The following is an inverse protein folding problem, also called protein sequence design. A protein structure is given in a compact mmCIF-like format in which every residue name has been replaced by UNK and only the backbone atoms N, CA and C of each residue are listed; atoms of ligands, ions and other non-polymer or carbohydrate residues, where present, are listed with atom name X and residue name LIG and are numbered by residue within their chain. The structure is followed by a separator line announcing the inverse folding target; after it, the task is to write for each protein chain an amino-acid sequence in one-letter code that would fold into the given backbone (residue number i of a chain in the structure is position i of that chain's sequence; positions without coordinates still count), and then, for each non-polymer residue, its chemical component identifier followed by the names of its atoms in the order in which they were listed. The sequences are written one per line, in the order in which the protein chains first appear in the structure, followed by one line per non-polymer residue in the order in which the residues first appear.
data_IF_699673520624
#
_entry.id   IF_699673520624
#
_cell.length_a   1.000
_cell.length_b   1.000
_cell.length_c   1.000
_cell.angle_alpha   90.00
_cell.angle_beta   90.00
_cell.angle_gamma   90.00
#
_symmetry.space_group_name_H-M   'P 1'
#
loop_
_entity.id
_entity.type
_entity.pdbx_description
1 polymer ?
#
# COMPACT_ATOMS: atom_id res chain seq x y z
N UNK A 1 12.73 28.79 1.71
CA UNK A 1 11.39 28.45 2.31
C UNK A 1 11.15 26.90 1.85
N UNK A 2 11.55 26.32 0.46
CA UNK A 2 11.71 24.95 -0.07
C UNK A 2 12.76 24.25 0.57
N UNK A 3 13.73 24.41 1.02
CA UNK A 3 14.84 23.71 2.18
C UNK A 3 14.11 22.93 2.97
N UNK A 4 12.80 23.26 3.96
CA UNK A 4 12.57 22.89 5.28
C UNK A 4 11.17 21.99 4.62
N UNK A 5 10.44 22.73 3.47
CA UNK A 5 9.30 21.59 3.15
C UNK A 5 9.62 20.28 2.28
N UNK A 6 9.86 19.20 3.31
CA UNK A 6 10.39 17.80 2.68
C UNK A 6 9.12 17.15 1.87
N UNK A 7 7.53 17.69 2.00
CA UNK A 7 6.82 16.88 1.01
C UNK A 7 6.81 17.54 -0.53
N UNK A 8 6.93 18.78 -0.63
CA UNK A 8 6.45 19.40 -1.80
C UNK A 8 7.59 20.78 -2.18
N UNK A 9 8.57 20.76 -1.56
CA UNK A 9 9.52 21.73 -1.67
C UNK A 9 8.52 22.81 -2.15
N UNK A 10 8.03 23.54 -1.23
CA UNK A 10 7.00 24.61 -1.74
C UNK A 10 6.75 24.65 -2.35
N UNK A 11 5.98 23.79 -3.11
CA UNK A 11 4.71 23.69 -4.18
C UNK A 11 3.39 24.22 -3.79
N UNK A 12 2.98 25.34 -3.46
CA UNK A 12 1.84 25.52 -3.15
C UNK A 12 0.69 24.76 -3.94
N UNK A 13 0.42 24.90 -5.06
CA UNK A 13 -0.82 24.24 -4.96
C UNK A 13 -0.51 22.41 -5.24
N UNK A 14 0.61 21.86 -4.64
CA UNK A 14 0.47 20.52 -4.12
C UNK A 14 -0.24 20.38 -3.10
N UNK A 15 -0.05 21.31 -2.02
CA UNK A 15 -0.29 21.53 -0.58
C UNK A 15 -1.89 21.84 -0.61
N UNK A 16 -2.18 22.38 -1.55
CA UNK A 16 -3.78 22.80 -1.66
C UNK A 16 -4.29 21.50 -2.22
N UNK A 17 -4.23 20.80 -3.54
CA UNK A 17 -4.60 19.41 -3.22
C UNK A 17 -4.28 18.57 -2.43
N UNK A 18 -3.51 18.33 -1.19
CA UNK A 18 -3.41 17.78 -0.16
C UNK A 18 -4.37 18.36 0.62
N UNK A 19 -4.29 19.28 0.94
CA UNK A 19 -5.63 20.29 1.91
C UNK A 19 -6.76 19.67 1.39
N UNK A 20 -7.57 19.45 -0.27
CA UNK A 20 -8.73 18.89 -0.52
C UNK A 20 -8.71 17.28 -0.20
N UNK A 21 -7.33 16.69 -0.42
CA UNK A 21 -7.66 15.25 0.38
C UNK A 21 -7.95 14.99 1.67
N UNK A 22 -7.33 15.56 2.53
CA UNK A 22 -7.86 15.66 3.94
C UNK A 22 -8.98 16.13 4.10
N UNK A 23 -9.82 16.94 3.34
CA UNK A 23 -11.28 17.30 3.30
C UNK A 23 -11.74 16.32 2.97
N UNK A 24 -11.78 15.60 1.91
CA UNK A 24 -12.42 14.38 1.45
C UNK A 24 -12.32 13.22 2.63
N UNK A 25 -10.77 13.32 2.89
CA UNK A 25 -10.66 12.12 4.15
C UNK A 25 -11.69 12.53 5.51
N UNK A 26 -11.60 13.06 5.81
CA UNK A 26 -12.31 13.81 7.11
C UNK A 26 -13.40 13.74 7.22
N UNK A 27 -14.24 14.35 5.96
CA UNK A 27 -15.49 14.33 5.21
C UNK A 27 -16.27 12.75 5.52
N UNK A 28 -15.67 11.50 4.78
CA UNK A 28 -15.77 10.60 4.71
C UNK A 28 -15.85 9.51 6.57
N UNK A 29 -15.31 9.65 7.14
CA UNK A 29 -15.20 9.64 8.23
C UNK A 29 -15.98 9.92 8.89
N UNK A 30 -16.12 11.22 9.06
CA UNK A 30 -17.49 11.79 10.40
C UNK A 30 -18.99 11.44 9.63
N UNK A 31 -18.93 10.53 8.30
CA UNK A 31 -20.08 10.09 7.48
C UNK A 31 -21.76 9.59 8.25
N UNK A 32 -20.75 8.62 9.81
CA UNK A 32 -21.86 8.30 10.23
C UNK A 32 -22.63 9.27 11.13
N UNK A 33 -22.36 10.41 11.69
CA UNK A 33 -22.57 11.72 12.12
C UNK A 33 -23.35 12.30 11.18
N UNK A 34 -23.25 12.34 10.21
CA UNK A 34 -24.17 13.30 9.35
C UNK A 34 -25.42 13.39 9.29
N UNK A 35 -25.78 14.38 9.26
CA UNK A 35 -27.57 14.55 9.21
C UNK A 35 -27.98 14.44 8.24
N UNK A 36 -27.20 14.52 6.86
CA UNK A 36 -27.15 14.31 5.00
C UNK A 36 -25.87 13.82 4.58
N UNK A 37 -26.12 12.10 4.76
CA UNK A 37 -25.07 11.70 4.17
C UNK A 37 -24.86 11.95 2.49
N UNK A 38 -26.13 12.00 1.97
CA UNK A 38 -25.84 12.05 0.46
C UNK A 38 -25.14 13.67 0.06
N UNK A 39 -25.62 14.58 0.57
CA UNK A 39 -24.52 15.78 0.43
C UNK A 39 -23.47 15.99 1.38
N UNK A 40 -22.92 15.24 2.01
CA UNK A 40 -21.45 14.62 2.57
C UNK A 40 -20.81 14.00 1.51
N UNK A 41 -21.48 12.79 0.72
CA UNK A 41 -20.91 11.94 -0.15
C UNK A 41 -20.80 13.16 -1.67
N UNK A 42 -21.66 13.83 -2.00
CA UNK A 42 -21.27 14.93 -3.36
C UNK A 42 -20.23 15.69 -2.47
N UNK A 43 -19.65 16.57 -1.76
CA UNK A 43 -18.43 16.84 -0.27
C UNK A 43 -17.50 16.62 -0.85
N UNK A 44 -17.82 15.05 -0.71
CA UNK A 44 -16.22 13.95 -0.81
C UNK A 44 -15.66 13.92 -2.34
N UNK A 45 -16.84 13.77 -3.29
CA UNK A 45 -16.43 14.09 -4.50
C UNK A 45 -16.11 15.38 -5.55
N UNK A 46 -16.64 16.44 -4.68
CA UNK A 46 -16.11 17.60 -4.89
C UNK A 46 -14.47 17.95 -4.47
N UNK A 47 -14.39 17.80 -3.72
CA UNK A 47 -12.77 17.84 -2.78
C UNK A 47 -11.93 16.85 -3.89
N UNK A 48 -12.76 15.68 -3.84
CA UNK A 48 -11.97 14.96 -4.63
C UNK A 48 -11.11 15.47 -6.07
N UNK A 49 -11.71 15.97 -6.74
CA UNK A 49 -11.88 16.58 -8.27
C UNK A 49 -11.09 17.50 -8.44
N UNK A 50 -10.91 18.68 -6.63
CA UNK A 50 -9.87 19.25 -6.55
C UNK A 50 -8.26 19.14 -5.94
N UNK A 51 -8.12 17.49 -5.34
CA UNK A 51 -7.13 16.80 -5.19
C UNK A 51 -5.95 16.02 -6.20
N UNK A 52 -5.41 14.98 -5.71
CA UNK A 52 -4.40 14.56 -6.69
C UNK A 52 -5.15 14.24 -8.14
N UNK A 53 -4.42 14.63 -9.01
CA UNK A 53 -4.90 13.90 -9.99
C UNK A 53 -3.97 12.67 -10.63
N UNK A 54 -2.55 12.10 -9.72
CA UNK A 54 -1.84 11.03 -9.88
C UNK A 54 -1.20 10.93 -8.96
N UNK A 55 -0.39 9.66 -9.20
CA UNK A 55 0.73 9.42 -7.61
C UNK A 55 1.55 10.26 -7.42
N UNK A 56 2.01 10.94 -8.25
CA UNK A 56 2.71 11.93 -8.57
C UNK A 56 2.61 13.50 -7.53
N UNK A 57 1.53 13.80 -7.63
CA UNK A 57 0.87 14.63 -6.55
C UNK A 57 0.86 14.18 -5.15
N UNK A 58 0.63 12.62 -4.64
CA UNK A 58 0.38 12.82 -3.55
C UNK A 58 1.52 12.69 -2.02
N UNK A 59 0.79 13.09 -0.74
CA UNK A 59 1.75 13.43 -0.06
C UNK A 59 2.05 12.27 0.59
N UNK A 60 3.57 11.94 0.33
CA UNK A 60 4.91 10.93 0.69
C UNK A 60 6.05 11.41 1.25
N UNK A 61 6.29 10.82 2.85
CA UNK A 61 7.57 11.34 2.84
C UNK A 61 8.50 10.38 2.18
N UNK A 62 9.38 10.84 1.46
CA UNK A 62 10.50 9.52 0.74
C UNK A 62 11.54 10.20 0.99
N UNK A 63 11.98 10.71 1.63
CA UNK A 63 13.36 11.53 1.56
C UNK A 63 14.60 10.14 2.78
N UNK A 64 13.99 9.30 2.76
CA UNK A 64 14.81 8.05 3.35
C UNK A 64 15.99 7.98 2.17
N UNK A 65 16.92 7.70 2.97
CA UNK A 65 18.51 6.94 2.23
C UNK A 65 18.93 5.49 3.18
N UNK A 66 20.22 5.99 2.98
CA UNK A 66 20.82 4.69 3.75
C UNK A 66 21.61 4.75 5.21
N UNK A 67 21.11 6.12 5.50
CA UNK A 67 21.66 6.53 6.95
C UNK A 67 20.25 7.36 7.61
N UNK A 68 19.22 7.57 6.86
CA UNK A 68 17.95 7.71 7.28
C UNK A 68 16.88 6.71 6.70
N UNK A 69 16.76 6.26 7.34
CA UNK A 69 15.91 5.10 6.92
C UNK A 69 14.53 5.38 7.97
N UNK A 70 13.86 4.10 6.55
CA UNK A 70 12.64 4.16 7.33
C UNK A 70 12.14 3.61 8.89
N UNK A 71 11.41 4.47 9.41
CA UNK A 71 10.75 3.91 10.83
C UNK A 71 10.47 2.52 10.88
N UNK A 72 9.41 2.22 9.85
CA UNK A 72 9.12 0.70 10.18
C UNK A 72 10.40 -0.73 10.00
N UNK A 73 11.19 0.28 9.03
CA UNK A 73 12.14 -0.73 8.70
C UNK A 73 13.56 -0.71 10.15
N UNK A 74 13.51 0.56 10.57
CA UNK A 74 14.65 1.01 11.49
C UNK A 74 14.34 -0.05 12.54
N UNK A 75 12.68 -0.03 13.02
CA UNK A 75 12.15 -1.03 14.09
C UNK A 75 12.19 -2.00 14.14
N UNK A 76 11.54 -2.70 12.88
CA UNK A 76 12.55 -4.02 12.73
C UNK A 76 13.66 -4.71 12.83
N UNK A 77 14.81 -3.99 12.22
CA UNK A 77 16.17 -3.63 12.31
C UNK A 77 16.32 -4.09 13.94
N UNK A 78 16.19 -2.98 14.82
CA UNK A 78 16.69 -2.41 16.06
C UNK A 78 16.00 -3.74 16.89
N UNK A 79 14.32 -4.41 16.53
CA UNK A 79 13.45 -5.35 17.65
C UNK A 79 13.20 -6.43 17.21
N UNK A 80 13.38 -7.72 17.06
CA UNK A 80 13.31 -8.46 16.48
C UNK A 80 11.98 -9.36 16.46
N UNK A 81 10.57 -7.78 16.16
CA UNK A 81 9.27 -8.54 16.95
C UNK A 81 8.31 -7.93 15.81
N UNK A 82 8.89 -8.25 14.44
CA UNK A 82 8.08 -8.19 13.67
C UNK A 82 8.01 -9.74 12.26
N UNK A 83 6.74 -9.89 12.16
CA UNK A 83 6.84 -11.70 11.15
C UNK A 83 5.40 -11.13 9.94
N UNK A 84 6.10 -11.69 9.27
CA UNK A 84 4.37 -11.90 7.79
C UNK A 84 3.24 -12.61 8.63
N UNK A 85 2.17 -11.81 8.97
CA UNK A 85 1.38 -12.79 9.33
C UNK A 85 0.31 -13.57 8.71
N UNK A 86 -0.02 -14.83 9.09
CA UNK A 86 -0.57 -15.80 8.85
C UNK A 86 -1.96 -15.39 7.92
N UNK A 87 -2.76 -14.40 8.62
CA UNK A 87 -3.56 -13.87 8.12
C UNK A 87 -3.25 -12.75 6.35
N UNK A 88 -2.34 -11.89 6.69
CA UNK A 88 -1.95 -11.48 5.05
C UNK A 88 -1.75 -12.69 4.33
N UNK A 89 -1.39 -13.77 4.63
CA UNK A 89 -0.66 -14.56 3.09
C UNK A 89 -2.00 -14.96 2.84
N UNK A 90 -2.75 -15.37 4.16
CA UNK A 90 -3.93 -16.03 3.63
C UNK A 90 -5.15 -15.24 2.88
N UNK A 91 -4.96 -14.05 3.30
CA UNK A 91 -5.93 -13.42 2.52
C UNK A 91 -5.59 -12.70 0.51
N UNK A 92 -4.19 -12.73 0.60
CA UNK A 92 -4.22 -12.73 -0.70
C UNK A 92 -4.06 -13.36 -1.62
N UNK A 93 -3.63 -15.00 -0.82
CA UNK A 93 -4.19 -16.10 -1.70
C UNK A 93 -5.40 -16.37 -1.88
N UNK A 94 -6.07 -16.11 -0.94
CA UNK A 94 -7.67 -16.25 -0.86
C UNK A 94 -8.22 -15.17 -2.40
N UNK A 95 -7.22 -14.01 -2.58
CA UNK A 95 -8.36 -13.30 -3.78
C UNK A 95 -7.63 -13.52 -4.68
N UNK A 96 -6.53 -14.51 -4.99
CA UNK A 96 -5.65 -14.31 -6.04
C UNK A 96 -4.69 -13.09 -6.40
N UNK A 97 -4.63 -12.23 -5.28
CA UNK A 97 -3.79 -11.30 -5.11
C UNK A 97 -2.47 -10.97 -5.84
N UNK A 98 -1.87 -10.09 -6.68
CA UNK A 98 -0.41 -10.75 -7.25
C UNK A 98 0.82 -10.56 -6.62
N UNK A 99 0.19 -9.63 -5.48
CA UNK A 99 1.43 -9.45 -4.24
C UNK A 99 1.82 -10.65 -3.37
N UNK A 100 0.87 -11.95 -3.52
CA UNK A 100 0.97 -13.12 -3.00
C UNK A 100 2.32 -13.90 -3.26
N UNK A 101 2.79 -13.53 -4.37
CA UNK A 101 3.80 -14.15 -5.02
C UNK A 101 5.29 -13.26 -5.19
N UNK A 102 4.86 -11.77 -4.24
CA UNK A 102 6.22 -10.90 -3.92
C UNK A 102 6.61 -10.73 -3.49
N UNK A 103 5.51 -10.13 -2.12
CA UNK A 103 5.52 -9.46 -0.78
C UNK A 103 6.20 -9.92 0.35
N UNK A 104 6.88 -11.84 0.04
CA UNK A 104 7.19 -11.93 1.32
C UNK A 104 8.56 -12.76 1.36
N UNK A 105 9.29 -12.97 2.41
CA UNK A 105 10.71 -13.37 2.50
C UNK A 105 11.06 -14.45 3.66
N UNK A 106 11.66 -15.48 3.26
CA UNK A 106 12.04 -16.57 4.20
C UNK A 106 12.44 -15.67 5.94
N UNK A 107 12.28 -16.73 6.60
CA UNK A 107 13.19 -16.27 8.28
C UNK A 107 14.73 -16.45 7.51
N UNK A 108 15.67 -15.41 8.41
CA UNK A 108 17.04 -15.69 8.24
C UNK A 108 17.40 -16.32 8.60
N UNK A 109 17.98 -17.72 7.55
CA UNK A 109 19.05 -18.28 7.92
C UNK A 109 20.37 -17.88 7.11
N UNK A 110 21.66 -18.47 8.28
CA UNK A 110 23.24 -17.51 7.78
C UNK A 110 23.08 -16.33 7.32
N UNK A 111 22.55 -15.27 8.16
CA UNK A 111 22.49 -13.53 7.25
C UNK A 111 21.44 -13.50 6.25
N UNK A 112 20.95 -14.51 5.24
CA UNK A 112 20.00 -14.64 4.51
C UNK A 112 18.58 -14.39 4.58
N UNK A 113 18.11 -14.29 3.67
CA UNK A 113 16.76 -14.42 3.12
C UNK A 113 16.34 -14.56 1.80
N UNK A 114 14.96 -15.20 1.38
CA UNK A 114 15.15 -15.70 0.20
C UNK A 114 13.92 -15.12 -0.32
N UNK A 115 13.42 -14.49 -1.04
CA UNK A 115 11.97 -13.94 -1.53
C UNK A 115 11.22 -15.20 -2.40
N UNK A 116 10.08 -15.25 -1.54
CA UNK A 116 9.10 -16.22 -2.04
C UNK A 116 7.26 -15.86 -2.31
N UNK A 117 7.08 -16.77 -2.64
CA UNK A 117 5.42 -16.61 -2.59
C UNK A 117 4.69 -17.35 -1.14
N UNK A 118 3.65 -16.19 -1.31
CA UNK A 118 3.20 -16.40 0.40
C UNK A 118 2.58 -18.59 0.50
N UNK A 119 2.61 -18.65 -0.21
CA UNK A 119 2.06 -20.16 0.00
C UNK A 119 3.81 -21.45 -0.24
N UNK A 120 4.71 -20.56 -0.28
CA UNK A 120 5.97 -21.34 -0.32
C UNK A 120 6.45 -22.01 0.98
N UNK A 121 6.28 -23.43 1.26
CA UNK A 121 6.58 -23.66 2.67
C UNK A 121 8.06 -23.31 3.55
N UNK A 122 9.00 -22.55 2.98
CA UNK A 122 10.03 -21.73 3.65
C UNK A 122 9.96 -20.60 4.22
N UNK A 123 8.23 -20.09 3.86
CA UNK A 123 7.92 -18.76 4.51
C UNK A 123 7.93 -18.92 6.42
N UNK A 124 7.44 -19.62 6.59
CA UNK A 124 6.87 -19.98 8.14
C UNK A 124 6.15 -18.77 8.65
N UNK A 125 4.79 -18.29 8.44
CA UNK A 125 4.90 -17.06 8.41
C UNK A 125 3.82 -17.02 9.92
N UNK A 126 4.25 -16.05 10.43
CA UNK A 126 3.56 -16.08 12.29
C UNK A 126 2.70 -15.42 12.50
N UNK A 127 1.83 -16.78 13.81
CA UNK A 127 0.67 -16.57 14.10
C UNK A 127 0.08 -15.04 14.64
N UNK A 128 -1.14 -14.72 14.81
CA UNK A 128 -1.44 -13.61 14.93
C UNK A 128 -1.78 -13.54 16.58
N UNK A 129 -1.28 -12.41 16.91
CA UNK A 129 -1.07 -12.46 18.38
C UNK A 129 -0.21 -13.07 19.24
N UNK A 130 0.36 -13.85 19.06
CA UNK A 130 2.15 -14.55 19.08
C UNK A 130 3.11 -12.84 19.77
N UNK A 131 3.72 -12.94 20.92
CA UNK A 131 4.56 -12.60 21.52
C UNK A 131 6.01 -12.92 19.97
N UNK A 132 6.44 -14.03 20.25
CA UNK A 132 7.44 -14.22 19.69
C UNK A 132 7.39 -14.03 18.38
N UNK A 133 8.26 -12.72 17.66
CA UNK A 133 8.54 -12.96 16.29
C UNK A 133 9.61 -13.00 15.95
N UNK A 134 10.56 -13.46 16.48
CA UNK A 134 11.79 -13.72 16.37
C UNK A 134 12.19 -13.80 14.47
N UNK A 135 13.10 -13.18 14.16
CA UNK A 135 13.44 -12.71 12.96
C UNK A 135 14.28 -14.51 12.06
N UNK A 136 14.88 -15.14 12.81
CA UNK A 136 15.03 -16.45 12.77
C UNK A 136 14.03 -17.72 12.45
N UNK A 137 12.97 -17.18 13.06
CA UNK A 137 12.03 -18.33 13.03
C UNK A 137 10.66 -18.04 12.09
N UNK A 138 10.47 -16.78 12.37
CA UNK A 138 9.51 -16.35 11.09
C UNK A 138 10.15 -15.29 10.05
N UNK A 139 8.80 -15.88 8.77
CA UNK A 139 9.32 -14.62 7.94
C UNK A 139 8.64 -13.52 7.55
N UNK A 140 9.19 -12.31 6.70
CA UNK A 140 8.57 -10.85 6.87
C UNK A 140 8.03 -10.65 5.46
N UNK A 141 7.40 -9.44 5.66
CA UNK A 141 7.00 -9.11 4.34
C UNK A 141 7.93 -8.05 4.24
N UNK A 142 7.08 -7.79 2.63
CA UNK A 142 8.39 -6.53 1.56
C UNK A 142 7.74 -5.01 2.42
N UNK A 143 6.66 -4.80 2.95
CA UNK A 143 6.68 -4.11 3.48
C UNK A 143 6.92 -3.00 4.56
N UNK A 144 7.41 -4.12 5.68
CA UNK A 144 8.67 -3.96 6.62
C UNK A 144 10.15 -3.65 6.33
N UNK A 145 10.20 -4.60 5.14
CA UNK A 145 11.50 -4.80 4.81
C UNK A 145 12.27 -3.59 3.74
N UNK A 146 10.93 -2.85 3.71
CA UNK A 146 11.47 -1.68 2.14
C UNK A 146 12.15 -0.70 3.37
N UNK A 147 13.62 -0.78 3.22
CA UNK A 147 14.68 0.19 3.94
C UNK A 147 14.20 1.86 3.99
N UNK A 148 14.65 2.21 2.34
CA UNK A 148 13.63 3.48 1.74
C UNK A 148 12.42 3.97 1.35
N UNK A 149 11.45 2.71 1.46
CA UNK A 149 10.12 2.68 0.90
C UNK A 149 9.91 4.05 1.62
N UNK A 150 8.62 4.93 0.86
CA UNK A 150 7.95 6.65 0.91
C UNK A 150 7.55 6.26 2.13
N UNK A 151 6.63 7.16 3.24
CA UNK A 151 5.41 7.07 4.25
C UNK A 151 4.44 7.62 3.53
N UNK A 152 4.04 7.10 3.34
CA UNK A 152 2.70 7.72 2.20
C UNK A 152 1.49 8.93 3.69
N UNK A 153 1.44 10.13 3.72
CA UNK A 153 0.58 10.88 4.62
C UNK A 153 -0.80 10.72 3.95
N UNK A 154 -1.07 10.88 3.09
CA UNK A 154 -2.23 10.53 1.91
C UNK A 154 -1.47 10.35 0.70
N UNK A 155 -2.07 8.63 -0.06
CA UNK A 155 -1.79 8.76 -1.19
C UNK A 155 -2.89 8.77 -2.37
N UNK A 156 -2.72 8.76 -3.33
CA UNK A 156 -3.49 9.22 -4.42
C UNK A 156 -4.28 7.32 -4.83
N UNK A 157 -3.94 6.26 -4.28
CA UNK A 157 -4.98 5.29 -4.48
C UNK A 157 -5.86 5.11 -2.98
N UNK A 158 -5.86 6.12 -1.87
CA UNK A 158 -6.48 5.89 -0.34
C UNK A 158 -7.47 6.89 -1.31
N UNK A 159 -7.53 7.88 -2.23
CA UNK A 159 -8.28 9.55 -2.41
C UNK A 159 -9.33 8.77 -3.89
N UNK A 160 -8.45 7.70 -4.41
CA UNK A 160 -9.61 7.04 -5.35
C UNK A 160 -10.26 6.20 -4.71
N UNK A 161 -10.00 5.49 -3.64
CA UNK A 161 -11.06 4.73 -3.04
C UNK A 161 -11.94 5.11 -2.25
N UNK A 162 -11.88 6.67 -1.70
CA UNK A 162 -12.57 7.82 -1.52
C UNK A 162 -13.80 8.05 -2.25
N UNK A 163 -13.17 8.23 -3.55
CA UNK A 163 -13.85 8.20 -4.55
C UNK A 163 -15.05 7.30 -5.06
N UNK A 164 -14.59 6.44 -5.12
CA UNK A 164 -15.48 4.89 -5.30
C UNK A 164 -16.57 5.17 -4.34
N UNK A 165 -16.33 4.78 -2.91
CA UNK A 165 -17.25 4.85 -2.33
C UNK A 165 -18.04 5.86 -2.38
N UNK A 166 -17.78 6.95 -2.14
CA UNK A 166 -18.77 8.14 -2.80
C UNK A 166 -19.63 7.57 -3.56
N UNK A 167 -19.13 7.32 -4.94
CA UNK A 167 -20.19 7.16 -6.05
C UNK A 167 -21.15 5.91 -5.42
N UNK A 168 -20.21 4.81 -4.71
CA UNK A 168 -21.07 3.40 -4.76
C UNK A 168 -22.57 3.96 -3.61
N UNK A 169 -22.11 4.79 -2.85
CA UNK A 169 -23.28 5.29 -1.45
C UNK A 169 -24.36 6.15 -2.34
N UNK A 170 -24.01 6.87 -3.29
CA UNK A 170 -24.54 7.54 -4.06
C UNK A 170 -25.61 6.92 -5.32
N UNK A 171 -25.20 5.47 -5.36
CA UNK A 171 -25.64 4.53 -6.61
C UNK A 171 -25.20 4.93 -7.70
N UNK A 172 -24.69 5.75 -7.97
CA UNK A 172 -23.48 6.22 -9.31
C UNK A 172 -22.68 4.74 -9.51
N UNK A 173 -22.01 4.79 -10.83
CA UNK A 173 -20.93 3.98 -11.56
C UNK A 173 -19.79 4.02 -10.52
N UNK A 174 -19.08 2.98 -10.35
CA UNK A 174 -17.94 3.64 -9.23
C UNK A 174 -16.62 2.53 -9.51
N UNK A 175 -16.85 1.85 -11.02
CA UNK A 175 -15.94 0.90 -11.67
C UNK A 175 -14.83 1.46 -11.97
N UNK A 176 -15.18 2.76 -12.91
CA UNK A 176 -13.34 3.09 -13.04
C UNK A 176 -12.49 4.17 -11.71
N UNK A 177 -13.23 4.36 -10.67
CA UNK A 177 -12.71 5.18 -9.99
C UNK A 177 -12.16 3.80 -8.72
N UNK A 178 -12.79 2.80 -8.71
CA UNK A 178 -12.62 1.51 -8.22
C UNK A 178 -11.39 1.04 -8.88
N UNK A 179 -11.33 0.65 -10.39
CA UNK A 179 -9.92 0.38 -11.03
C UNK A 179 -8.74 0.87 -10.79
N UNK A 180 -9.31 2.56 -10.94
CA UNK A 180 -7.70 3.28 -10.52
C UNK A 180 -7.64 3.50 -9.29
N UNK A 181 -7.93 3.22 -8.40
CA UNK A 181 -7.95 3.04 -6.91
C UNK A 181 -6.85 1.35 -6.63
N UNK A 182 -7.26 0.55 -7.12
CA UNK A 182 -6.52 -0.67 -7.34
C UNK A 182 -5.41 -0.78 -7.90
N UNK A 183 -5.43 -0.04 -9.11
CA UNK A 183 -3.71 -0.59 -9.58
C UNK A 183 -3.39 0.77 -9.03
N UNK A 184 -3.71 1.95 -8.92
CA UNK A 184 -2.39 2.85 -8.41
C UNK A 184 -2.36 1.97 -6.92
N UNK A 185 -2.77 1.61 -5.98
CA UNK A 185 -2.40 0.70 -4.84
C UNK A 185 -1.46 -0.21 -5.33
N UNK A 186 -1.51 -1.57 -6.01
CA UNK A 186 -0.70 -2.44 -6.62
C UNK A 186 0.68 -1.78 -6.64
N UNK A 187 0.78 -0.43 -7.46
CA UNK A 187 1.61 -0.07 -7.96
C UNK A 187 2.96 0.60 -6.74
N UNK A 188 1.92 0.92 -5.81
CA UNK A 188 2.50 1.55 -4.71
C UNK A 188 3.20 0.58 -4.12
N UNK A 189 2.48 -0.76 -4.08
CA UNK A 189 2.67 -1.69 -3.08
C UNK A 189 4.38 -2.35 -4.28
N UNK A 190 4.42 -2.65 -5.39
CA UNK A 190 5.44 -2.88 -6.34
C UNK A 190 6.40 -2.28 -5.78
N UNK A 191 6.51 -0.55 -5.58
CA UNK A 191 7.58 -0.07 -5.16
C UNK A 191 8.08 -0.18 -4.32
N UNK A 192 7.42 -0.77 -2.94
CA UNK A 192 7.76 -1.17 -1.92
C UNK A 192 8.75 -2.90 -1.98
N UNK A 193 7.52 -3.48 -2.57
CA UNK A 193 8.84 -4.47 -2.69
C UNK A 193 9.11 -4.27 -3.57
N UNK A 194 10.13 -3.62 -4.75
CA UNK A 194 10.98 -3.81 -5.54
C UNK A 194 12.26 -3.00 -4.59
N UNK A 195 12.11 -2.43 -3.99
CA UNK A 195 13.58 -1.59 -2.95
C UNK A 195 13.40 -2.47 -2.06
N UNK A 196 12.57 -3.34 -1.46
CA UNK A 196 12.86 -4.93 -0.41
C UNK A 196 13.60 -6.15 -1.16
N UNK A 197 13.32 -5.61 -2.52
CA UNK A 197 13.86 -6.76 -3.33
C UNK A 197 15.94 -6.75 -3.05
N UNK A 198 15.90 -5.06 -3.26
CA UNK A 198 17.17 -4.44 -3.50
C UNK A 198 17.85 -4.89 -2.10
N UNK A 199 17.47 -4.41 -1.39
CA UNK A 199 17.69 -4.86 0.25
C UNK A 199 18.54 -6.14 0.60
N UNK A 200 18.01 -6.87 -0.02
CA UNK A 200 18.64 -8.88 0.05
C UNK A 200 19.66 -8.53 -0.86
N UNK A 201 20.38 -7.48 -1.71
CA UNK A 201 21.58 -7.99 -2.00
C UNK A 201 21.70 -8.67 -3.20
N UNK A 202 23.30 -8.77 -4.22
CA UNK A 202 23.22 -9.81 -5.21
C UNK A 202 23.30 -11.61 -4.49
N UNK A 203 22.82 -12.22 -5.40
CA UNK A 203 23.31 -13.41 -4.85
C UNK A 203 22.21 -14.46 -4.04
N UNK A 204 21.25 -13.76 -3.94
CA UNK A 204 19.89 -14.22 -2.94
C UNK A 204 19.07 -14.91 -3.84
N UNK A 205 18.31 -15.82 -3.72
CA UNK A 205 17.56 -16.21 -4.23
C UNK A 205 16.08 -15.30 -4.36
N UNK A 206 15.60 -14.54 -5.85
CA UNK A 206 14.43 -14.03 -5.63
C UNK A 206 13.52 -15.04 -6.93
N UNK A 207 12.34 -15.16 -6.27
CA UNK A 207 11.67 -15.93 -7.09
C UNK A 207 11.61 -15.23 -8.55
N UNK A 208 10.85 -16.04 -9.80
CA UNK A 208 10.66 -15.44 -10.80
C UNK A 208 9.69 -14.93 -11.13
N UNK A 209 8.96 -14.47 -10.09
CA UNK A 209 7.51 -13.71 -9.90
C UNK A 209 7.89 -12.29 -10.47
N UNK A 210 7.09 -11.95 -11.53
CA UNK A 210 6.94 -10.97 -12.52
C UNK A 210 6.62 -9.59 -11.78
N UNK A 211 7.15 -8.15 -12.09
CA UNK A 211 7.12 -6.72 -11.41
C UNK A 211 5.69 -6.79 -11.43
N UNK A 212 4.84 -6.11 -10.81
CA UNK A 212 3.59 -5.99 -10.88
C UNK A 212 3.60 -4.44 -11.81
N UNK A 213 2.90 -4.50 -12.73
CA UNK A 213 2.75 -3.22 -13.93
C UNK A 213 1.30 -3.05 -13.81
N UNK A 214 1.05 -1.68 -14.40
CA UNK A 214 -0.14 -0.98 -14.67
C UNK A 214 -1.05 -1.75 -15.63
N UNK A 215 -0.20 -2.51 -16.32
CA UNK A 215 -1.01 -3.61 -17.40
C UNK A 215 -1.58 -5.16 -16.26
N UNK A 216 -0.93 -5.84 -15.77
CA UNK A 216 -0.95 -6.85 -15.07
C UNK A 216 -1.71 -6.45 -13.63
N UNK A 217 -2.02 -5.30 -13.08
CA UNK A 217 -2.79 -4.47 -12.28
C UNK A 217 -4.13 -4.55 -12.96
N UNK A 218 -3.90 -3.58 -13.66
CA UNK A 218 -5.66 -3.52 -14.53
C UNK A 218 -5.90 -5.26 -15.04
N UNK A 219 -5.35 -5.91 -15.39
CA UNK A 219 -5.85 -7.19 -15.64
C UNK A 219 -6.49 -8.21 -14.50
N UNK A 220 -5.96 -7.84 -13.44
CA UNK A 220 -6.01 -8.68 -12.08
C UNK A 220 -7.39 -7.35 -11.66
N UNK A 221 -7.47 -6.58 -11.45
CA UNK A 221 -8.93 -5.99 -11.25
C UNK A 221 -10.16 -6.22 -12.63
N UNK A 222 -9.54 -6.60 -13.88
CA UNK A 222 -11.05 -7.18 -14.77
C UNK A 222 -11.44 -8.64 -14.45
N UNK A 223 -10.38 -9.25 -14.48
CA UNK A 223 -10.21 -10.96 -13.65
C UNK A 223 -10.75 -11.07 -12.62
N UNK A 224 -10.77 -10.30 -11.74
CA UNK A 224 -10.96 -10.69 -10.20
C UNK A 224 -11.30 -9.87 -9.89
N UNK A 225 -11.27 -8.48 -9.40
CA UNK A 225 -11.65 -7.43 -8.72
C UNK A 225 -13.46 -7.06 -8.88
N UNK A 226 -13.72 -6.63 -10.12
CA UNK A 226 -14.98 -6.55 -11.46
C UNK A 226 -16.10 -7.43 -10.90
N UNK A 227 -15.62 -8.86 -10.90
CA UNK A 227 -16.52 -9.86 -10.91
C UNK A 227 -16.81 -9.55 -9.28
N UNK A 228 -16.28 -9.58 -8.13
CA UNK A 228 -16.38 -9.33 -6.94
C UNK A 228 -17.39 -7.77 -6.92
N UNK A 229 -17.46 -6.74 -7.40
CA UNK A 229 -17.57 -5.86 -7.02
C UNK A 229 -19.45 -5.82 -7.70
N UNK A 230 -19.35 -6.53 -8.77
CA UNK A 230 -20.67 -6.47 -9.23
C UNK A 230 -21.44 -8.32 -8.60
N UNK A 231 -21.01 -8.73 -7.85
CA UNK A 231 -21.56 -9.28 -6.64
C UNK A 231 -22.36 -8.54 -5.41
N UNK A 232 -22.18 -7.85 -5.45
CA UNK A 232 -22.64 -6.93 -4.30
C UNK A 232 -23.18 -5.26 -4.65
#
# INVERSE_FOLDING_TARGET
MTEQDFLYAGDADKWLKFAYGLKARYTMRLINRSSNKSADYEKVLDYVSKSFTSADDQAAFDIYDSNNINPFYGFYNSRAGFGASTSLGTKLLAYNDPRANRAFFTPIVDKKRSQVAANDPSLVPAPNGSPDQSTSKYGISAFVYAKTAPTLLMSYHELMFLKAEALCRLNRDAEDALKEAVVAGLLNAENSISIAIKELGSGLNTNSSEVITETSAGKYFDDVVKAKYAAN
#
